data_IF_467998490310
#
_entry.id   IF_467998490310
#
_cell.length_a   1.000
_cell.length_b   1.000
_cell.length_c   1.000
_cell.angle_alpha   90.00
_cell.angle_beta   90.00
_cell.angle_gamma   90.00
#
_symmetry.space_group_name_H-M   'P 1'
#
loop_
_entity.id
_entity.type
_entity.pdbx_description
1 polymer ?
#
# COMPACT_ATOMS: atom_id res chain seq x y z
N UNK A 1 -32.96 -7.70 11.26
CA UNK A 1 -33.42 -6.63 11.52
C UNK A 1 -32.02 -5.85 12.29
N UNK A 2 -31.66 -4.82 11.45
CA UNK A 2 -30.39 -3.96 12.17
C UNK A 2 -31.12 -2.83 13.03
N UNK A 3 -30.30 -3.75 14.52
CA UNK A 3 -30.77 -2.62 15.43
C UNK A 3 -30.89 -1.20 15.40
N UNK A 4 -31.55 -0.48 16.48
CA UNK A 4 -31.01 0.92 16.67
C UNK A 4 -29.69 1.08 17.41
N UNK A 5 -28.97 0.00 17.86
CA UNK A 5 -27.39 0.18 18.33
C UNK A 5 -26.80 -0.14 17.16
N UNK A 6 -26.76 -1.33 16.68
CA UNK A 6 -25.79 -1.39 15.23
C UNK A 6 -25.90 -0.32 14.23
N UNK A 7 -26.59 0.35 14.32
CA UNK A 7 -26.97 1.88 13.30
C UNK A 7 -26.23 3.06 13.83
N UNK A 8 -26.58 2.55 15.36
CA UNK A 8 -25.69 3.68 16.19
C UNK A 8 -24.26 3.47 15.74
N UNK A 9 -23.56 2.51 16.11
CA UNK A 9 -22.11 1.74 16.34
C UNK A 9 -21.59 2.00 15.08
N UNK A 10 -22.43 1.62 13.90
CA UNK A 10 -22.03 2.26 12.25
C UNK A 10 -22.14 3.90 11.87
N UNK A 11 -22.42 4.81 12.73
CA UNK A 11 -22.58 5.62 12.26
C UNK A 11 -21.06 6.17 12.97
N UNK A 12 -20.82 5.95 14.69
CA UNK A 12 -19.73 6.12 14.92
C UNK A 12 -18.51 5.53 14.69
N UNK A 13 -18.47 4.55 14.17
CA UNK A 13 -17.32 3.66 13.02
C UNK A 13 -17.08 4.67 11.81
N UNK A 14 -18.23 5.25 11.19
CA UNK A 14 -17.94 6.06 10.07
C UNK A 14 -17.36 7.29 10.36
N UNK A 15 -17.88 8.15 11.52
CA UNK A 15 -17.19 9.20 11.94
C UNK A 15 -15.68 8.94 12.32
N UNK A 16 -15.59 7.81 13.36
CA UNK A 16 -14.59 7.35 13.54
C UNK A 16 -12.91 7.72 12.52
N UNK A 17 -13.46 7.02 11.38
CA UNK A 17 -12.22 6.60 10.37
C UNK A 17 -12.49 7.73 9.64
N UNK A 18 -13.26 9.04 9.44
CA UNK A 18 -13.10 10.25 8.55
C UNK A 18 -12.19 11.19 9.35
N UNK A 19 -12.86 11.32 11.05
CA UNK A 19 -11.62 12.86 11.32
C UNK A 19 -10.69 12.05 12.41
N UNK A 20 -10.59 10.63 12.75
CA UNK A 20 -9.56 10.22 13.44
C UNK A 20 -8.47 9.08 12.61
N UNK A 21 -9.17 8.00 12.26
CA UNK A 21 -7.56 7.31 11.67
C UNK A 21 -7.47 7.49 10.28
N UNK A 22 -7.93 8.42 9.55
CA UNK A 22 -7.79 8.93 8.34
C UNK A 22 -6.59 9.89 8.56
N UNK A 23 -6.39 10.77 9.91
CA UNK A 23 -6.04 11.44 9.76
C UNK A 23 -4.75 11.16 10.81
N UNK A 24 -4.44 9.63 11.47
CA UNK A 24 -3.65 9.16 12.26
C UNK A 24 -2.86 8.42 10.76
N UNK A 25 -3.38 8.22 10.05
CA UNK A 25 -2.57 7.05 9.29
C UNK A 25 -1.84 8.35 8.18
N UNK A 26 -2.88 9.77 7.22
CA UNK A 26 -2.17 10.47 5.99
C UNK A 26 -1.75 11.31 6.52
N UNK A 27 -1.10 11.82 8.00
CA UNK A 27 -0.56 12.99 8.30
C UNK A 27 0.77 12.59 7.84
N UNK A 28 1.98 13.58 7.29
CA UNK A 28 3.35 13.22 7.47
C UNK A 28 4.15 13.65 8.68
N UNK A 29 3.58 14.02 9.69
CA UNK A 29 3.60 14.35 11.05
C UNK A 29 2.71 13.52 11.93
N UNK A 30 4.17 12.75 12.68
CA UNK A 30 3.26 11.95 14.05
C UNK A 30 1.87 12.94 14.48
N UNK A 31 0.58 12.31 14.85
CA UNK A 31 -0.17 12.42 15.70
C UNK A 31 -0.22 11.51 16.94
N UNK A 32 0.25 12.25 17.78
CA UNK A 32 -0.28 11.37 19.58
C UNK A 32 -1.70 11.40 19.85
N UNK A 33 -1.71 10.50 20.65
CA UNK A 33 -3.64 10.89 21.46
C UNK A 33 -3.19 10.79 23.06
N UNK A 34 -4.33 11.49 23.41
CA UNK A 34 -4.09 11.69 24.89
C UNK A 34 -5.50 11.57 25.53
N UNK A 35 -6.06 10.89 26.51
CA UNK A 35 -7.24 11.00 27.11
C UNK A 35 -7.07 11.90 28.00
N UNK A 36 -7.66 12.47 27.98
CA UNK A 36 -8.65 13.54 29.27
C UNK A 36 -9.71 13.00 30.48
N UNK A 37 -9.52 13.18 31.21
CA UNK A 37 -11.09 13.04 32.14
C UNK A 37 -11.02 14.34 32.80
N UNK A 38 -12.15 14.83 32.03
CA UNK A 38 -12.78 15.64 32.64
C UNK A 38 -13.73 15.21 34.08
N UNK A 39 -13.79 15.39 35.12
CA UNK A 39 -14.15 15.77 36.46
C UNK A 39 -15.45 16.73 36.61
N UNK A 40 -16.43 16.60 35.40
CA UNK A 40 -17.50 17.83 35.72
C UNK A 40 -18.33 17.58 37.26
N UNK A 41 -18.56 18.72 37.88
CA UNK A 41 -18.80 19.01 39.17
C UNK A 41 -20.09 17.35 39.31
N UNK A 42 -21.15 17.29 38.37
CA UNK A 42 -21.93 16.07 39.07
C UNK A 42 -22.16 15.34 37.44
N UNK A 43 -22.27 14.13 38.01
CA UNK A 43 -22.29 12.81 37.92
C UNK A 43 -22.25 12.24 36.03
N UNK A 44 -21.82 12.73 35.35
CA UNK A 44 -20.88 12.45 34.22
C UNK A 44 -19.79 12.36 34.29
N UNK A 45 -18.68 11.81 34.29
CA UNK A 45 -17.06 11.80 34.11
C UNK A 45 -17.21 11.91 32.66
N UNK A 46 -16.40 13.02 31.67
CA UNK A 46 -16.88 13.10 30.15
C UNK A 46 -15.30 12.58 30.16
N UNK A 47 -15.32 11.64 29.11
CA UNK A 47 -13.79 11.39 28.13
C UNK A 47 -13.43 12.17 27.29
N UNK A 48 -12.24 12.56 26.91
CA UNK A 48 -11.68 13.47 25.62
C UNK A 48 -10.92 12.65 25.33
N UNK A 49 -10.92 12.10 23.82
CA UNK A 49 -9.82 11.78 23.22
C UNK A 49 -8.98 12.88 22.24
N UNK A 50 -8.01 13.70 22.62
CA UNK A 50 -6.89 14.72 22.04
C UNK A 50 -6.06 14.01 20.91
N UNK A 51 -6.44 14.83 19.68
CA UNK A 51 -5.44 14.85 18.94
C UNK A 51 -4.46 15.75 19.02
N UNK A 52 -2.97 15.41 19.13
CA UNK A 52 -1.76 16.63 19.49
C UNK A 52 -0.66 16.27 18.28
N UNK A 53 -0.57 17.40 17.59
CA UNK A 53 0.51 17.35 16.74
C UNK A 53 1.64 16.59 17.06
N UNK A 54 2.89 15.54 17.02
CA UNK A 54 3.79 15.51 17.98
C UNK A 54 4.71 16.88 16.91
N UNK A 55 5.54 17.09 18.11
CA UNK A 55 6.59 18.56 18.21
C UNK A 55 7.97 17.84 17.46
N UNK A 56 8.19 16.62 17.83
CA UNK A 56 9.54 16.20 17.48
C UNK A 56 10.00 16.06 16.27
N UNK A 57 10.39 17.18 15.71
CA UNK A 57 10.74 17.29 13.85
C UNK A 57 12.18 16.74 13.31
N UNK A 58 12.32 15.79 14.30
CA UNK A 58 13.84 14.82 13.80
C UNK A 58 12.87 13.19 13.74
N UNK A 59 11.88 12.88 13.36
CA UNK A 59 11.22 11.79 13.03
C UNK A 59 11.24 11.96 11.51
N UNK A 60 12.53 12.11 10.62
CA UNK A 60 12.77 11.76 9.46
C UNK A 60 12.16 10.36 8.76
N UNK A 61 11.53 9.49 9.30
CA UNK A 61 10.78 8.10 8.90
C UNK A 61 9.97 8.11 10.18
N UNK A 62 8.66 8.76 9.53
CA UNK A 62 6.95 7.30 10.06
C UNK A 62 7.47 6.38 10.40
N UNK A 63 7.62 6.03 11.69
CA UNK A 63 7.81 4.69 11.86
C UNK A 63 6.50 3.69 11.72
N UNK A 64 6.46 2.79 11.74
CA UNK A 64 5.16 2.01 11.18
C UNK A 64 4.80 2.02 13.08
N UNK A 65 5.43 2.01 13.74
CA UNK A 65 5.53 1.73 15.01
C UNK A 65 4.53 3.20 15.78
N UNK A 66 4.86 4.27 15.32
CA UNK A 66 3.63 5.15 16.11
C UNK A 66 2.40 5.21 15.51
N UNK A 67 2.01 4.85 14.14
CA UNK A 67 0.51 4.61 13.35
C UNK A 67 0.09 3.60 14.65
N UNK A 68 0.68 2.47 13.93
CA UNK A 68 0.29 1.05 15.09
C UNK A 68 0.15 1.61 16.46
N UNK A 69 1.10 2.39 17.44
CA UNK A 69 0.61 2.65 18.61
C UNK A 69 -0.56 3.79 18.67
N UNK A 70 -0.36 4.68 17.66
CA UNK A 70 -2.03 5.36 17.98
C UNK A 70 -2.91 5.09 17.51
N UNK A 71 -3.07 3.97 16.68
CA UNK A 71 -4.26 3.49 16.51
C UNK A 71 -4.99 2.46 17.49
N UNK A 72 -3.85 1.99 18.11
CA UNK A 72 -4.46 1.31 19.39
C UNK A 72 -4.66 2.23 20.74
N UNK A 73 -4.00 2.87 20.75
CA UNK A 73 -4.80 4.25 21.72
C UNK A 73 -6.08 4.23 21.61
N UNK A 74 -6.19 4.76 19.99
CA UNK A 74 -8.01 5.09 20.31
C UNK A 74 -8.38 3.88 20.54
N UNK A 75 -8.31 2.48 20.06
CA UNK A 75 -9.16 1.43 19.85
C UNK A 75 -9.45 0.94 21.30
N UNK A 76 -8.17 1.63 22.12
CA UNK A 76 -8.34 0.97 23.73
C UNK A 76 -9.12 2.25 24.59
N UNK A 77 -9.26 3.31 23.72
CA UNK A 77 -10.52 4.05 24.23
C UNK A 77 -11.81 4.07 24.01
N UNK A 78 -11.63 3.89 22.76
CA UNK A 78 -13.32 2.83 22.19
C UNK A 78 -13.68 1.85 23.19
N UNK A 79 -12.65 1.21 23.26
CA UNK A 79 -12.56 -0.11 24.04
C UNK A 79 -13.17 0.18 25.40
N UNK A 80 -12.63 1.00 26.15
CA UNK A 80 -13.10 1.70 27.55
C UNK A 80 -14.44 2.25 27.48
N UNK A 81 -14.89 3.56 26.40
CA UNK A 81 -15.38 4.90 26.73
C UNK A 81 -16.75 4.31 26.09
N UNK A 82 -16.53 3.58 24.58
CA UNK A 82 -17.79 3.59 23.72
C UNK A 82 -18.72 2.32 23.74
N UNK A 83 -17.55 1.38 23.76
CA UNK A 83 -17.86 -0.04 23.83
C UNK A 83 -18.12 -0.70 25.68
N UNK A 84 -17.54 0.26 26.76
CA UNK A 84 -18.02 -0.17 27.93
C UNK A 84 -17.29 -2.05 28.27
N UNK A 85 -16.48 -1.74 27.33
CA UNK A 85 -15.18 -3.32 27.47
C UNK A 85 -16.27 -4.58 27.33
N UNK A 86 -17.43 -4.20 26.32
CA UNK A 86 -18.72 -5.09 26.44
C UNK A 86 -17.81 -5.59 24.70
N UNK A 87 -17.24 -6.97 24.85
CA UNK A 87 -16.45 -8.02 23.90
C UNK A 87 -17.46 -7.69 22.57
N UNK A 88 -18.66 -8.03 22.75
CA UNK A 88 -19.43 -8.11 21.38
C UNK A 88 -20.13 -6.78 20.74
N UNK A 89 -19.92 -5.46 21.32
CA UNK A 89 -19.64 -4.66 20.96
C UNK A 89 -18.13 -3.97 20.03
N UNK A 90 -17.69 -4.39 21.00
CA UNK A 90 -16.09 -4.54 20.22
C UNK A 90 -15.51 -5.06 18.64
N UNK A 91 -16.04 -6.30 18.76
CA UNK A 91 -16.10 -7.20 17.93
C UNK A 91 -17.23 -6.41 16.68
N UNK A 92 -18.39 -6.11 16.78
CA UNK A 92 -19.18 -5.27 15.85
C UNK A 92 -18.20 -4.15 15.55
N UNK A 93 -17.86 -3.05 16.31
CA UNK A 93 -17.02 -2.14 15.98
C UNK A 93 -16.02 -2.33 15.33
N UNK A 94 -15.09 -3.43 15.18
CA UNK A 94 -13.79 -3.72 14.98
C UNK A 94 -14.29 -4.04 13.42
N UNK A 95 -15.13 -5.33 13.01
CA UNK A 95 -15.98 -5.41 12.07
C UNK A 95 -16.49 -4.45 10.89
N UNK A 96 -16.96 -3.65 11.70
CA UNK A 96 -17.33 -1.89 10.56
C UNK A 96 -15.92 -1.43 10.17
N UNK A 97 -14.94 -1.34 11.18
CA UNK A 97 -13.99 -0.49 10.96
C UNK A 97 -12.90 -0.80 10.24
N UNK A 98 -12.05 -2.06 10.72
CA UNK A 98 -10.82 -2.71 10.35
C UNK A 98 -10.65 -3.02 8.96
N UNK A 99 -12.09 -3.24 7.94
CA UNK A 99 -11.43 -3.28 6.22
C UNK A 99 -10.91 -1.98 5.65
N UNK A 100 -11.70 -0.58 6.30
CA UNK A 100 -11.10 0.53 5.92
C UNK A 100 -9.94 1.33 6.57
N UNK A 101 -9.53 0.38 7.98
CA UNK A 101 -8.45 0.76 8.59
C UNK A 101 -6.79 0.06 8.06
N UNK A 102 -7.58 -0.69 7.90
CA UNK A 102 -5.97 -1.54 6.94
C UNK A 102 -5.86 -1.51 5.78
N UNK A 103 -6.89 -0.92 5.15
CA UNK A 103 -6.57 -0.68 3.36
C UNK A 103 -5.82 0.97 3.82
N UNK A 104 -6.15 1.97 4.62
CA UNK A 104 -5.48 3.19 4.87
C UNK A 104 -3.91 2.95 5.31
N UNK A 105 -3.85 2.24 6.60
CA UNK A 105 -2.43 1.62 6.24
C UNK A 105 -1.34 1.27 4.96
N UNK A 106 -2.29 0.24 4.84
CA UNK A 106 -1.32 -0.23 3.29
C UNK A 106 -1.24 0.74 2.52
N UNK A 107 -2.41 1.58 1.91
CA UNK A 107 -1.78 2.22 1.16
C UNK A 107 -1.27 3.81 1.54
N UNK A 108 -1.53 4.14 2.51
CA UNK A 108 -0.14 5.18 2.94
C UNK A 108 0.64 4.68 3.62
N UNK A 109 1.23 3.85 4.37
CA UNK A 109 2.30 3.70 5.08
C UNK A 109 2.77 2.06 4.13
N UNK A 110 2.21 0.80 4.41
CA UNK A 110 3.19 -0.21 4.16
C UNK A 110 3.51 -0.45 2.62
N UNK A 111 2.74 -0.05 1.41
CA UNK A 111 2.89 0.46 0.27
C UNK A 111 4.14 1.35 0.11
N UNK A 112 4.32 2.56 0.56
CA UNK A 112 5.33 2.65 0.61
C UNK A 112 6.79 3.04 0.95
N UNK A 113 6.61 2.23 1.84
CA UNK A 113 7.80 1.07 2.34
C UNK A 113 8.28 0.05 2.12
N UNK A 114 7.72 -0.76 0.90
CA UNK A 114 7.94 -1.60 0.20
C UNK A 114 9.52 -1.82 0.02
N UNK A 115 10.82 -2.19 0.17
CA UNK A 115 12.17 -2.15 -0.41
C UNK A 115 12.22 -1.60 -1.66
N UNK A 116 12.77 -0.86 -2.46
CA UNK A 116 13.04 -0.81 -4.05
C UNK A 116 14.56 -1.69 -4.12
N UNK A 117 15.63 -1.94 -3.12
CA UNK A 117 16.40 -2.89 -3.36
C UNK A 117 16.41 -3.74 -2.40
N UNK A 118 17.43 -4.90 -2.33
CA UNK A 118 17.61 -6.18 -1.44
C UNK A 118 18.60 -5.60 -0.28
N UNK A 119 19.03 -4.04 -0.64
CA UNK A 119 19.92 -3.97 1.03
C UNK A 119 18.91 -3.59 1.63
N UNK A 120 17.57 -3.10 1.71
CA UNK A 120 16.84 -2.68 2.37
C UNK A 120 15.82 -4.01 3.50
N UNK A 121 15.97 -4.87 2.92
CA UNK A 121 15.09 -5.66 2.90
C UNK A 121 15.27 -5.80 4.88
N UNK A 122 16.14 -5.73 5.14
CA UNK A 122 16.83 -6.10 6.46
C UNK A 122 15.93 -5.38 7.36
N UNK A 123 16.58 -3.74 7.00
CA UNK A 123 15.10 -2.98 8.12
C UNK A 123 13.56 -3.27 7.62
N UNK A 124 13.09 -3.40 6.56
CA UNK A 124 11.52 -4.10 6.63
C UNK A 124 11.65 -5.06 7.37
N UNK A 125 12.43 -5.94 7.46
CA UNK A 125 11.90 -6.71 8.48
C UNK A 125 11.31 -6.34 9.79
N UNK A 126 11.75 -5.49 9.90
CA UNK A 126 11.48 -4.63 11.45
C UNK A 126 9.67 -4.16 11.26
N UNK A 127 9.15 -3.54 10.35
CA UNK A 127 7.99 -3.66 9.76
C UNK A 127 7.07 -4.62 9.73
N UNK A 128 7.58 -6.16 9.18
CA UNK A 128 6.60 -6.85 9.37
C UNK A 128 6.62 -7.40 10.83
N UNK A 129 7.79 -7.56 11.24
CA UNK A 129 7.44 -7.78 13.48
C UNK A 129 6.31 -6.34 13.88
N UNK A 130 6.81 -5.45 13.59
CA UNK A 130 5.94 -4.45 14.47
C UNK A 130 4.09 -4.55 13.95
N UNK A 131 3.87 -4.95 12.67
CA UNK A 131 3.08 -5.03 11.69
C UNK A 131 2.43 -6.55 12.24
N UNK A 132 3.01 -7.57 12.71
CA UNK A 132 1.93 -8.76 13.21
C UNK A 132 1.93 -8.37 14.77
N UNK A 133 2.93 -7.57 15.79
CA UNK A 133 2.51 -7.44 16.98
C UNK A 133 1.65 -6.45 17.17
N UNK A 134 1.21 -4.86 16.19
CA UNK A 134 0.24 -4.31 15.92
C UNK A 134 -1.34 -5.43 15.85
N UNK A 135 -1.32 -6.37 15.14
CA UNK A 135 -2.06 -7.17 14.83
C UNK A 135 -2.71 -8.19 15.96
N UNK A 136 -1.53 -8.56 16.38
CA UNK A 136 -1.72 -9.44 18.05
C UNK A 136 -2.10 -8.86 18.72
N UNK A 137 -2.20 -7.38 19.16
CA UNK A 137 -2.46 -6.84 19.72
C UNK A 137 -4.18 -6.16 19.71
N UNK A 138 -4.52 -6.25 18.55
CA UNK A 138 -5.99 -6.22 18.44
C UNK A 138 -6.52 -6.97 18.25
N UNK A 139 -6.59 -8.50 18.18
CA UNK A 139 -7.15 -9.81 17.88
C UNK A 139 -6.98 -10.01 20.03
N UNK A 140 -6.05 -9.19 20.69
CA UNK A 140 -5.91 -9.35 22.04
C UNK A 140 -7.42 -8.79 22.97
N UNK A 141 -7.47 -7.61 21.98
CA UNK A 141 -8.46 -7.01 22.35
C UNK A 141 -9.54 -6.79 21.41
N UNK A 142 -9.93 -8.27 21.11
CA UNK A 142 -11.23 -9.06 20.09
C UNK A 142 -11.81 -7.44 19.24
N UNK A 143 -10.78 -7.11 18.95
CA UNK A 143 -11.22 -6.19 17.50
C UNK A 143 -11.49 -6.70 16.61
N UNK A 144 -10.47 -7.27 16.43
CA UNK A 144 -10.17 -8.16 14.87
C UNK A 144 -10.28 -9.67 15.65
N UNK A 145 -10.37 -10.80 14.54
CA UNK A 145 -10.87 -12.16 15.19
C UNK A 145 -9.83 -12.46 15.10
N UNK A 146 -9.39 -13.58 16.00
CA UNK A 146 -8.24 -14.46 16.20
C UNK A 146 -7.89 -15.89 15.13
N UNK A 147 -9.28 -15.98 14.36
CA UNK A 147 -9.75 -17.20 14.08
C UNK A 147 -9.31 -16.73 12.32
N UNK A 148 -10.27 -15.54 11.87
CA UNK A 148 -10.28 -15.57 10.62
C UNK A 148 -8.87 -14.97 9.84
N UNK A 149 -8.20 -15.47 9.07
CA UNK A 149 -7.42 -15.42 8.68
C UNK A 149 -7.22 -13.67 7.60
N UNK A 150 -8.84 -13.71 7.16
CA UNK A 150 -9.20 -12.54 6.28
C UNK A 150 -8.86 -11.32 7.38
N UNK A 151 -9.12 -10.98 8.76
CA UNK A 151 -8.38 -10.16 9.36
C UNK A 151 -7.19 -9.45 9.62
N UNK A 152 -6.03 -10.61 9.10
CA UNK A 152 -4.84 -10.64 8.98
C UNK A 152 -4.17 -10.18 7.79
N UNK A 153 -4.45 -8.70 7.87
CA UNK A 153 -4.75 -8.03 6.43
C UNK A 153 -3.21 -7.39 5.93
N UNK A 154 -3.01 -6.98 7.30
CA UNK A 154 -1.41 -6.14 6.97
C UNK A 154 -0.23 -7.14 7.01
N UNK A 155 -0.30 -8.54 8.08
CA UNK A 155 0.60 -9.20 7.99
C UNK A 155 0.70 -10.18 6.62
N UNK A 156 -0.57 -10.43 6.14
CA UNK A 156 -0.43 -10.73 4.57
C UNK A 156 -0.20 -10.23 3.57
N UNK A 157 -0.41 -8.69 3.90
CA UNK A 157 0.55 -7.92 2.54
C UNK A 157 2.16 -7.81 3.17
N UNK A 158 2.67 -7.62 4.46
CA UNK A 158 4.19 -7.51 4.68
C UNK A 158 4.68 -8.70 4.44
N UNK A 159 3.99 -10.00 4.79
CA UNK A 159 4.72 -11.18 4.43
C UNK A 159 4.79 -11.42 2.82
N UNK A 160 4.14 -10.90 2.17
CA UNK A 160 4.30 -11.17 0.73
C UNK A 160 4.91 -9.83 0.32
N UNK A 161 6.05 -9.29 0.42
CA UNK A 161 6.55 -7.84 -0.12
C UNK A 161 7.55 -8.77 -1.40
N UNK A 162 7.95 -9.39 -1.21
CA UNK A 162 8.71 -10.14 -2.48
C UNK A 162 7.85 -9.89 -3.87
N UNK A 163 6.10 -10.19 -3.93
CA UNK A 163 5.87 -10.18 -4.97
C UNK A 163 5.05 -8.72 -5.22
N UNK A 164 5.06 -7.84 -4.44
CA UNK A 164 4.85 -6.44 -4.07
C UNK A 164 6.16 -5.71 -4.83
N UNK A 165 7.61 -6.11 -4.59
CA UNK A 165 8.59 -6.23 -5.16
C UNK A 165 8.96 -5.97 -6.59
N UNK A 166 8.71 -7.47 -6.93
CA UNK A 166 8.88 -8.29 -8.28
C UNK A 166 7.78 -7.68 -9.39
N UNK A 167 6.37 -6.88 -8.81
CA UNK A 167 5.38 -6.25 -9.58
C UNK A 167 5.55 -5.05 -9.82
N UNK A 168 5.91 -4.70 -9.00
CA UNK A 168 6.49 -2.97 -9.07
C UNK A 168 7.60 -2.56 -10.13
N UNK A 169 9.08 -3.62 -9.95
CA UNK A 169 10.22 -3.61 -10.49
C UNK A 169 10.03 -4.03 -12.28
N UNK A 170 8.66 -5.17 -12.31
CA UNK A 170 8.05 -5.42 -13.68
C UNK A 170 7.82 -3.92 -14.03
N UNK A 171 7.16 -3.35 -13.43
CA UNK A 171 5.96 -1.82 -14.04
C UNK A 171 7.56 -0.86 -14.31
N UNK A 172 8.04 -0.83 -13.58
CA UNK A 172 9.49 -0.03 -13.81
C UNK A 172 10.52 -0.35 -15.20
N UNK A 173 10.80 -1.60 -14.88
CA UNK A 173 11.51 -2.39 -16.32
C UNK A 173 10.75 -1.81 -17.64
N UNK A 174 9.39 -2.60 -17.69
CA UNK A 174 8.16 -2.46 -18.78
C UNK A 174 8.11 -0.17 -19.34
N UNK A 175 8.54 0.51 -18.43
CA UNK A 175 8.26 1.84 -18.74
C UNK A 175 9.45 2.48 -18.97
N UNK A 176 10.40 1.78 -18.61
CA UNK A 176 11.88 2.34 -19.15
C UNK A 176 11.73 1.52 -20.35
N UNK A 177 11.39 0.35 -20.73
CA UNK A 177 11.87 -0.15 -22.30
C UNK A 177 10.90 0.57 -23.54
N UNK A 178 9.26 0.89 -22.84
CA UNK A 178 8.49 1.74 -23.66
C UNK A 178 9.42 3.49 -23.97
N UNK A 179 9.92 3.93 -22.62
CA UNK A 179 10.87 5.36 -22.93
C UNK A 179 11.82 4.89 -23.83
N UNK A 180 12.32 4.00 -23.62
CA UNK A 180 13.43 3.73 -25.00
C UNK A 180 13.01 3.72 -26.24
N UNK A 181 11.89 2.54 -26.57
CA UNK A 181 11.35 2.25 -28.15
C UNK A 181 11.00 3.50 -28.49
N UNK A 182 10.31 4.75 -27.37
CA UNK A 182 10.07 6.29 -28.00
C UNK A 182 11.42 6.75 -28.40
N UNK A 183 12.10 7.04 -27.94
CA UNK A 183 13.59 7.89 -27.98
C UNK A 183 14.08 7.04 -29.05
N UNK A 184 14.26 6.03 -29.52
CA UNK A 184 15.30 5.34 -30.66
C UNK A 184 14.80 5.69 -32.42
N UNK A 185 15.55 7.02 -32.56
CA UNK A 185 14.84 7.18 -34.45
C UNK A 185 15.31 5.99 -34.71
N UNK A 186 14.43 4.92 -35.09
CA UNK A 186 14.62 3.80 -36.18
C UNK A 186 14.64 4.35 -37.75
N UNK A 187 15.59 5.49 -38.28
CA UNK A 187 16.66 5.45 -39.10
C UNK A 187 17.15 4.39 -39.90
N UNK A 188 16.64 3.66 -40.49
CA UNK A 188 17.29 2.59 -41.30
C UNK A 188 18.22 2.60 -41.93
N UNK A 189 19.49 2.47 -41.97
CA UNK A 189 20.61 3.10 -42.82
C UNK A 189 20.42 2.03 -44.24
N UNK A 190 20.19 3.39 -45.04
CA UNK A 190 20.43 3.27 -46.42
C UNK A 190 21.51 3.19 -46.86
N UNK A 191 22.25 1.72 -46.31
CA UNK A 191 23.69 0.77 -46.99
C UNK A 191 23.76 0.03 -47.34
N UNK A 192 22.66 -0.36 -48.01
CA UNK A 192 22.80 -1.60 -49.31
C UNK A 192 21.77 -0.87 -50.72
N UNK A 193 22.32 -0.07 -51.00
CA UNK A 193 22.21 -0.07 -52.85
C UNK A 193 24.00 -0.36 -53.54
N UNK A 194 23.91 -1.80 -53.18
CA UNK A 194 24.74 -2.56 -53.59
C UNK A 194 24.01 -2.07 -55.47
N UNK A 195 25.45 -2.08 -56.16
CA UNK A 195 25.32 -1.74 -57.42
C UNK A 195 24.64 -2.84 -58.25
N UNK A 196 23.54 -2.57 -58.66
CA UNK A 196 23.24 -3.22 -59.96
C UNK A 196 22.31 -2.56 -61.24
N UNK A 197 22.55 -2.77 -62.28
CA UNK A 197 22.61 -2.75 -63.18
C UNK A 197 21.21 -2.54 -63.88
N UNK A 198 20.70 -1.27 -64.66
CA UNK A 198 19.71 -0.72 -65.37
C UNK A 198 18.95 -2.17 -65.85
N UNK A 199 17.74 -2.28 -65.17
CA UNK A 199 16.77 -2.76 -66.13
C UNK A 199 15.27 -2.42 -66.68
N UNK A 200 14.93 -1.82 -66.86
CA UNK A 200 13.68 -1.13 -67.17
C UNK A 200 12.11 -2.13 -67.73
N UNK A 201 11.40 -2.31 -66.64
CA UNK A 201 10.22 -2.12 -67.29
C UNK A 201 9.02 -2.57 -65.58
N UNK A 202 7.49 -1.32 -66.44
CA UNK A 202 6.44 -1.55 -65.86
C UNK A 202 5.68 -1.80 -64.65
N UNK A 203 5.29 -1.15 -63.78
CA UNK A 203 4.35 -1.48 -63.28
C UNK A 203 3.96 -2.01 -61.86
N UNK A 204 3.06 -1.63 -61.04
CA UNK A 204 2.55 -2.01 -59.64
C UNK A 204 3.36 -1.80 -58.66
N UNK A 205 2.58 -0.58 -58.02
CA UNK A 205 3.38 -0.52 -56.41
C UNK A 205 2.20 -1.33 -55.76
N UNK A 206 3.34 -2.74 -55.02
CA UNK A 206 2.49 -3.16 -54.37
C UNK A 206 4.08 -3.14 -52.73
N UNK A 207 3.40 -2.77 -51.71
CA UNK A 207 3.32 -2.74 -50.47
C UNK A 207 4.69 -3.22 -49.63
N UNK A 208 5.51 -2.02 -49.61
CA UNK A 208 6.97 -2.03 -48.82
C UNK A 208 6.66 -2.17 -47.37
N UNK A 209 5.53 -2.50 -46.48
CA UNK A 209 5.70 -2.86 -45.28
C UNK A 209 5.79 -4.10 -44.53
N UNK A 210 5.73 -5.31 -45.30
CA UNK A 210 6.25 -6.57 -45.16
C UNK A 210 7.59 -6.89 -44.36
N UNK A 211 8.66 -6.40 -45.22
CA UNK A 211 10.09 -6.40 -45.16
C UNK A 211 11.11 -6.06 -44.14
N UNK A 212 10.20 -5.17 -43.79
CA UNK A 212 10.62 -4.42 -42.40
C UNK A 212 10.81 -5.44 -40.80
N UNK A 213 9.99 -6.71 -40.77
CA UNK A 213 9.48 -6.93 -39.73
C UNK A 213 10.19 -8.19 -39.48
N UNK A 214 10.68 -8.47 -40.46
CA UNK A 214 11.60 -9.73 -40.50
C UNK A 214 13.72 -9.60 -39.99
N UNK A 215 13.52 -8.31 -40.15
CA UNK A 215 14.77 -7.92 -40.02
C UNK A 215 14.93 -7.90 -38.51
N UNK A 216 14.01 -7.79 -37.46
CA UNK A 216 13.42 -7.37 -36.22
C UNK A 216 14.32 -8.84 -35.64
N UNK A 217 14.03 -9.81 -35.88
CA UNK A 217 14.22 -11.09 -35.76
C UNK A 217 15.40 -12.40 -36.26
N UNK A 218 16.00 -11.57 -37.13
CA UNK A 218 17.46 -12.17 -37.19
C UNK A 218 18.02 -12.31 -35.88
N UNK A 219 17.96 -13.63 -35.34
CA UNK A 219 19.19 -14.01 -34.35
C UNK A 219 20.21 -14.63 -34.82
N UNK A 220 21.10 -13.92 -34.67
CA UNK A 220 22.83 -14.58 -35.14
C UNK A 220 23.36 -15.85 -34.48
N UNK A 221 23.15 -17.10 -35.15
CA UNK A 221 23.12 -18.18 -34.72
C UNK A 221 24.73 -18.17 -34.47
N UNK A 222 25.54 -17.78 -33.53
CA UNK A 222 27.06 -18.01 -33.46
C UNK A 222 27.00 -19.80 -33.40
N UNK A 223 27.99 -19.83 -34.37
CA UNK A 223 28.14 -21.26 -34.32
C UNK A 223 30.05 -20.98 -33.66
N UNK A 224 29.82 -21.85 -33.09
CA UNK A 224 30.80 -22.15 -31.67
C UNK A 224 31.77 -23.69 -32.75
N UNK A 225 32.87 -22.49 -33.24
CA UNK A 225 33.91 -23.63 -33.72
C UNK A 225 34.78 -24.64 -32.57
N UNK A 226 34.64 -26.03 -32.37
CA UNK A 226 35.87 -26.98 -32.22
C UNK A 226 37.15 -26.49 -32.45
#
# INVERSE_FOLDING_TARGET
VVGILDYGLAKVADLKIKYVISPAVSYGSPITFVEELNPGPEKMSEAILRMVPSVDDKIENVDGKTIYSGIIQVVKFIHKRICLQNGSWVRCFGRLTWPRISELIISNFLSKVVPEDASKLADFQKIIDHTSEFEAALKEMMFISASDNKDARLSNFAENVEVHFASRKKTEILAKARNLLLQCDFAVPQESTGKDPICKNDGMAVDSSEHVVDLLFMSESGTINM
#
